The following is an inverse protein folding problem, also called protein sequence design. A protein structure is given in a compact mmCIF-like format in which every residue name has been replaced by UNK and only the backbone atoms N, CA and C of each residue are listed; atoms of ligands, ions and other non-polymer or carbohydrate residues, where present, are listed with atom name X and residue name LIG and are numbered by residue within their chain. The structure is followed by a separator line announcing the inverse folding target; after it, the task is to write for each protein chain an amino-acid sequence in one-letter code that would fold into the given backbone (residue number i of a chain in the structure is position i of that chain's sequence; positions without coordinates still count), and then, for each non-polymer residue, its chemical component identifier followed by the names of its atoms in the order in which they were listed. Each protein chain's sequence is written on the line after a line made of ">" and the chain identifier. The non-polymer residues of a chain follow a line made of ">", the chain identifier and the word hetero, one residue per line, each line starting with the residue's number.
data_IF_175906618313
#
_entry.id   IF_175906618313
#
_cell.length_a   1.000
_cell.length_b   1.000
_cell.length_c   1.000
_cell.angle_alpha   90.00
_cell.angle_beta   90.00
_cell.angle_gamma   90.00
#
_symmetry.space_group_name_H-M   'P 1'
#
loop_
_entity.id
_entity.type
_entity.pdbx_description
1 polymer ?
#
# COMPACT_ATOMS: atom_id res chain seq x y z
N UNK A 1 3.88 16.52 14.29
CA UNK A 1 4.03 15.37 13.69
C UNK A 1 3.06 15.20 12.13
N UNK A 2 3.44 14.68 11.22
CA UNK A 2 3.13 14.39 9.82
C UNK A 2 1.37 13.58 9.74
N UNK A 3 2.13 13.05 10.76
CA UNK A 3 0.86 11.43 10.68
C UNK A 3 0.49 10.70 12.23
N UNK A 4 -0.48 9.68 12.02
CA UNK A 4 -0.68 9.46 13.37
C UNK A 4 -0.01 8.41 13.96
N UNK A 5 0.56 7.78 15.15
CA UNK A 5 1.39 6.73 15.92
C UNK A 5 1.25 5.87 15.09
N UNK A 6 0.10 4.75 14.71
CA UNK A 6 -0.16 3.62 14.12
C UNK A 6 0.78 3.68 13.30
N UNK A 7 1.27 4.39 12.33
CA UNK A 7 1.81 4.42 10.97
C UNK A 7 3.60 4.41 11.15
N UNK A 8 3.44 4.72 12.25
CA UNK A 8 5.32 4.83 12.83
C UNK A 8 6.01 3.02 11.84
N UNK A 9 5.33 2.48 12.05
CA UNK A 9 5.28 0.96 11.67
C UNK A 9 5.43 0.54 10.33
N UNK A 10 5.13 1.00 9.26
CA UNK A 10 5.66 1.33 7.92
C UNK A 10 6.62 2.09 7.55
N UNK A 11 6.00 3.71 8.11
CA UNK A 11 7.04 4.47 7.89
C UNK A 11 8.76 3.85 8.19
N UNK A 12 8.91 3.47 8.98
CA UNK A 12 10.06 3.15 9.43
C UNK A 12 10.85 2.21 8.87
N UNK A 13 10.27 0.98 7.77
CA UNK A 13 10.50 0.50 6.61
C UNK A 13 11.46 1.20 5.44
N UNK A 14 10.80 2.52 5.69
CA UNK A 14 11.38 3.41 4.10
C UNK A 14 12.64 4.15 5.06
N UNK A 15 13.75 3.53 3.74
CA UNK A 15 15.19 4.26 3.93
C UNK A 15 15.40 5.75 3.95
N UNK A 16 14.96 6.11 3.15
CA UNK A 16 14.99 7.20 2.53
C UNK A 16 13.83 8.50 3.00
N UNK A 17 14.46 9.97 3.23
CA UNK A 17 13.20 10.68 3.44
C UNK A 17 12.85 11.42 2.25
N UNK A 18 12.63 11.19 1.44
CA UNK A 18 12.48 11.62 -0.11
C UNK A 18 11.31 10.70 -0.96
N UNK A 19 10.66 11.21 -1.25
CA UNK A 19 9.58 10.58 -2.24
C UNK A 19 10.27 10.19 -3.69
N UNK A 20 10.69 10.91 -4.54
CA UNK A 20 11.18 10.93 -5.46
C UNK A 20 12.63 9.78 -5.55
N UNK A 21 13.03 9.92 -4.44
CA UNK A 21 14.71 8.83 -4.29
C UNK A 21 13.94 7.18 -3.81
N UNK A 22 12.51 7.44 -3.34
CA UNK A 22 11.49 6.22 -2.67
C UNK A 22 10.99 5.88 -4.44
N UNK A 23 10.78 6.68 -5.33
CA UNK A 23 10.06 5.96 -6.08
C UNK A 23 11.36 5.40 -7.19
N UNK A 24 12.61 6.01 -7.21
CA UNK A 24 13.68 5.58 -7.71
C UNK A 24 14.10 4.40 -7.49
N UNK A 25 14.71 4.42 -5.79
CA UNK A 25 15.11 2.89 -5.56
C UNK A 25 14.24 1.83 -4.66
N UNK A 26 13.02 1.77 -4.69
CA UNK A 26 12.30 1.09 -3.91
C UNK A 26 11.29 0.22 -5.16
N UNK A 27 10.37 1.30 -6.18
CA UNK A 27 9.15 0.82 -6.88
C UNK A 27 9.62 -0.40 -7.55
N UNK A 28 10.86 -0.45 -8.46
CA UNK A 28 11.07 -1.55 -9.06
C UNK A 28 11.18 -2.71 -8.60
N UNK A 29 11.75 -2.97 -7.15
CA UNK A 29 12.44 -4.11 -6.75
C UNK A 29 10.68 -4.44 -6.07
N UNK A 30 10.29 -3.58 -5.34
CA UNK A 30 8.67 -4.28 -4.39
C UNK A 30 8.02 -4.76 -6.16
N UNK A 31 7.78 -4.38 -6.71
CA UNK A 31 6.71 -4.43 -7.77
C UNK A 31 7.13 -5.99 -8.07
N UNK A 32 8.85 -5.95 -8.96
CA UNK A 32 9.46 -7.59 -9.17
C UNK A 32 9.12 -8.53 -8.26
N UNK A 33 9.07 -8.19 -6.90
CA UNK A 33 9.35 -9.02 -5.68
C UNK A 33 7.36 -9.84 -5.72
N UNK A 34 6.43 -9.13 -5.82
CA UNK A 34 4.96 -9.39 -6.09
C UNK A 34 4.59 -9.52 -7.34
N UNK A 35 5.28 -9.38 -8.38
CA UNK A 35 4.81 -10.35 -9.86
C UNK A 35 5.59 -11.64 -9.37
N UNK A 36 7.02 -11.85 -8.93
CA UNK A 36 7.32 -12.92 -9.36
C UNK A 36 6.78 -14.28 -8.05
N UNK A 37 5.76 -13.89 -7.01
CA UNK A 37 5.66 -14.79 -6.44
C UNK A 37 4.95 -16.32 -7.02
N UNK A 38 4.99 -17.13 -6.32
CA UNK A 38 5.18 -19.03 -6.85
C UNK A 38 3.45 -18.63 -6.99
N UNK A 39 2.95 -19.34 -8.13
CA UNK A 39 1.72 -19.40 -8.71
C UNK A 39 1.31 -20.80 -7.80
N UNK A 40 2.23 -21.53 -7.48
CA UNK A 40 1.66 -22.89 -7.03
C UNK A 40 1.40 -22.78 -5.57
N UNK A 41 1.79 -21.60 -4.90
CA UNK A 41 1.61 -20.86 -3.31
C UNK A 41 0.21 -19.92 -3.14
N UNK A 42 -0.10 -19.40 -4.27
CA UNK A 42 -1.32 -18.95 -4.49
C UNK A 42 -2.74 -18.80 -3.23
N UNK A 43 -3.07 -20.29 -3.15
CA UNK A 43 -4.11 -20.40 -2.39
C UNK A 43 -3.41 -21.06 -0.80
N UNK A 44 -2.01 -21.00 -0.46
CA UNK A 44 -1.36 -21.39 0.70
C UNK A 44 -1.81 -20.34 1.79
N UNK A 45 -1.68 -20.83 2.72
CA UNK A 45 -1.81 -19.81 4.04
C UNK A 45 -0.69 -20.99 5.31
N UNK A 46 -0.34 -20.10 6.12
CA UNK A 46 0.54 -20.29 6.53
C UNK A 46 0.09 -20.97 8.00
N UNK A 47 -1.01 -20.98 8.46
CA UNK A 47 -1.70 -21.26 9.89
C UNK A 47 -3.36 -21.37 9.29
N UNK A 48 -3.63 -21.84 10.01
CA UNK A 48 -6.00 -21.63 10.05
C UNK A 48 -6.15 -20.28 10.15
N UNK A 49 -7.05 -19.91 9.64
CA UNK A 49 -7.58 -18.71 9.85
C UNK A 49 -6.63 -17.63 9.19
N UNK A 50 -5.94 -17.46 9.01
CA UNK A 50 -4.46 -16.33 8.08
C UNK A 50 -4.96 -16.52 6.72
N UNK A 51 -4.38 -15.75 5.68
CA UNK A 51 -4.68 -15.17 4.38
C UNK A 51 -4.06 -16.02 3.65
N UNK A 52 -4.59 -16.34 2.50
CA UNK A 52 -3.96 -16.83 1.43
C UNK A 52 -2.87 -16.07 0.47
N UNK A 53 -1.96 -15.87 -0.30
CA UNK A 53 -1.39 -15.34 -0.87
C UNK A 53 -2.35 -14.21 -1.68
N UNK A 54 -3.30 -14.95 -2.48
CA UNK A 54 -4.21 -14.14 -3.05
C UNK A 54 -5.16 -12.67 -2.45
N UNK A 55 -5.30 -13.77 -0.85
CA UNK A 55 -6.06 -12.72 -0.35
C UNK A 55 -5.37 -11.37 -0.06
N UNK A 56 -4.05 -12.07 0.62
CA UNK A 56 -2.85 -10.81 1.23
C UNK A 56 -2.57 -9.82 -0.27
N UNK A 57 -2.19 -10.23 -1.04
CA UNK A 57 -2.40 -9.73 -2.32
C UNK A 57 -3.70 -8.80 -3.42
N UNK A 58 -4.96 -9.34 -2.93
CA UNK A 58 -5.83 -8.55 -2.77
C UNK A 58 -5.91 -7.27 -1.58
N UNK A 59 -5.32 -7.81 -0.37
CA UNK A 59 -5.28 -6.80 0.70
C UNK A 59 -4.51 -5.60 0.44
N UNK A 60 -3.09 -5.87 -0.60
CA UNK A 60 -2.33 -4.77 -0.62
C UNK A 60 -2.82 -3.84 -1.51
N UNK A 61 -3.65 -4.56 -2.57
CA UNK A 61 -4.73 -3.75 -4.01
C UNK A 61 -5.15 -2.47 -3.12
N UNK A 62 -6.33 -3.50 -1.90
CA UNK A 62 -7.08 -2.03 -2.33
C UNK A 62 -7.08 -1.52 -0.73
N UNK A 63 -5.85 -1.72 -0.03
CA UNK A 63 -5.00 -0.78 0.72
C UNK A 63 -4.27 0.10 0.22
N UNK A 64 -3.86 -0.05 -0.85
CA UNK A 64 -3.20 1.13 -1.74
C UNK A 64 -4.40 2.04 -2.63
N UNK A 65 -5.71 1.64 -2.95
CA UNK A 65 -6.28 2.44 -3.81
C UNK A 65 -6.82 3.16 -1.92
N UNK A 66 -7.21 2.88 -0.96
CA UNK A 66 -7.78 3.66 -0.37
C UNK A 66 -6.68 4.60 0.50
N UNK A 67 -5.17 4.37 0.32
CA UNK A 67 -4.25 5.16 0.80
C UNK A 67 -3.78 6.34 -0.52
N UNK A 68 -3.97 5.90 -1.44
CA UNK A 68 -4.07 7.09 -2.84
C UNK A 68 -4.78 8.25 -2.81
N UNK A 69 -5.88 7.43 -2.33
CA UNK A 69 -7.44 8.65 -2.14
C UNK A 69 -7.08 9.54 -1.03
N UNK A 70 -6.84 9.15 -0.05
CA UNK A 70 -6.74 9.96 1.44
C UNK A 70 -5.29 10.90 0.54
N UNK A 71 -3.94 10.46 -0.20
CA UNK A 71 -2.80 10.90 -0.70
C UNK A 71 -3.41 12.52 -1.73
N UNK A 72 -3.92 12.06 -2.67
CA UNK A 72 -4.73 12.73 -3.71
C UNK A 72 -5.56 13.86 -3.02
N UNK A 73 -6.20 13.56 -2.03
CA UNK A 73 -7.10 14.45 -1.05
C UNK A 73 -6.41 15.52 -0.48
N UNK A 74 -5.09 14.94 0.23
CA UNK A 74 -4.58 15.83 0.44
C UNK A 74 -3.72 16.92 0.31
N UNK A 75 -3.12 16.01 -1.03
CA UNK A 75 -2.06 17.20 -2.17
C UNK A 75 -3.32 18.46 -2.94
N UNK A 76 -4.24 17.75 -2.77
CA UNK A 76 -5.25 18.65 -3.46
C UNK A 76 -5.97 19.66 -2.35
N UNK A 77 -5.13 19.70 -1.56
CA UNK A 77 -6.13 20.84 0.02
C UNK A 77 -7.19 20.61 0.72
N UNK A 78 -8.14 19.30 0.45
CA UNK A 78 -9.11 18.75 0.72
C UNK A 78 -9.15 18.50 2.27
N UNK A 79 -9.91 19.05 3.06
CA UNK A 79 -9.90 19.38 4.86
C UNK A 79 -11.08 18.47 4.84
N UNK A 80 -12.01 17.71 4.05
CA UNK A 80 -12.65 16.89 4.70
C UNK A 80 -12.23 15.81 5.04
N UNK A 81 -12.48 15.32 6.19
CA UNK A 81 -12.19 13.85 7.15
C UNK A 81 -12.21 12.79 6.15
N UNK A 82 -11.28 11.77 5.95
CA UNK A 82 -11.48 10.55 5.08
C UNK A 82 -11.74 9.72 6.40
N UNK A 83 -12.74 8.71 5.69
CA UNK A 83 -13.46 7.79 6.29
C UNK A 83 -12.00 6.34 6.71
N UNK A 84 -12.14 5.65 8.07
CA UNK A 84 -11.57 4.82 8.26
C UNK A 84 -12.40 3.58 7.30
N UNK A 85 -11.55 2.41 6.91
CA UNK A 85 -11.92 0.77 6.89
C UNK A 85 -11.51 -0.23 7.74
N UNK A 86 -12.47 -1.24 7.41
CA UNK A 86 -11.63 -2.40 8.12
C UNK A 86 -11.20 -3.25 7.56
N UNK A 87 -10.03 -3.55 7.07
CA UNK A 87 -9.22 -4.37 6.72
C UNK A 87 -9.77 -5.90 6.18
N UNK A 88 -9.66 -6.45 7.46
CA UNK A 88 -10.55 -7.83 7.43
C UNK A 88 -11.88 -8.04 6.95
N UNK A 89 -12.41 -7.13 7.51
CA UNK A 89 -14.13 -6.96 6.31
C UNK A 89 -13.39 -6.87 4.65
N UNK A 90 -12.91 -5.69 4.40
CA UNK A 90 -12.58 -5.81 3.06
C UNK A 90 -11.75 -7.23 2.49
N UNK A 91 -11.48 -7.93 3.59
CA UNK A 91 -10.63 -8.97 2.84
C UNK A 91 -11.86 -10.11 2.67
N UNK A 92 -12.68 -10.26 3.45
CA UNK A 92 -13.68 -11.51 3.82
C UNK A 92 -14.56 -11.03 2.67
N UNK A 93 -14.70 -9.94 2.01
CA UNK A 93 -15.79 -9.24 0.75
C UNK A 93 -15.10 -9.38 -0.47
N UNK A 94 -13.85 -9.39 -0.60
CA UNK A 94 -13.58 -9.04 -1.98
C UNK A 94 -13.28 -10.48 -2.52
N UNK A 95 -13.44 -11.57 -2.26
CA UNK A 95 -13.57 -13.02 -2.48
C UNK A 95 -12.35 -12.92 -4.16
N UNK A 96 -11.27 -13.57 -3.44
CA UNK A 96 -9.73 -13.23 -3.92
C UNK A 96 -9.93 -14.67 -4.58
N UNK A 97 -10.34 -15.77 -3.76
CA UNK A 97 -10.12 -17.00 -3.90
C UNK A 97 -10.75 -17.70 -5.37
N UNK A 98 -11.91 -16.35 -5.98
CA UNK A 98 -12.68 -16.50 -7.16
C UNK A 98 -11.47 -16.15 -8.24
N UNK A 99 -10.90 -15.67 -7.88
CA UNK A 99 -9.56 -14.78 -9.00
C UNK A 99 -8.64 -15.60 -9.17
N UNK A 100 -8.05 -15.24 -10.72
CA UNK A 100 -7.15 -16.10 -10.55
C UNK A 100 -5.46 -15.22 -10.10
N UNK A 101 -4.53 -16.01 -9.65
CA UNK A 101 -3.46 -14.95 -9.60
C UNK A 101 -2.71 -14.02 -9.68
N UNK A 102 -2.49 -14.48 -11.16
CA UNK A 102 -2.34 -13.72 -12.34
C UNK A 102 -3.09 -12.34 -12.80
N UNK A 103 -4.54 -12.66 -12.39
CA UNK A 103 -5.34 -11.01 -12.50
C UNK A 103 -4.81 -10.18 -11.02
N UNK A 104 -4.93 -10.70 -10.17
CA UNK A 104 -3.87 -9.90 -9.12
C UNK A 104 -3.28 -9.34 -9.36
N UNK A 105 -2.13 -10.12 -9.85
CA UNK A 105 -0.26 -9.63 -10.45
C UNK A 105 -1.12 -8.21 -11.47
N UNK A 106 -1.66 -8.93 -12.45
CA UNK A 106 -1.89 -7.57 -13.45
C UNK A 106 -2.40 -6.50 -12.47
N UNK A 107 -3.65 -6.55 -11.89
CA UNK A 107 -4.38 -5.32 -11.09
C UNK A 107 -3.63 -4.37 -10.36
N UNK A 108 -2.39 -5.13 -9.54
CA UNK A 108 -1.53 -4.62 -8.66
C UNK A 108 -0.98 -4.13 -9.52
N UNK A 109 -0.13 -3.99 -10.68
CA UNK A 109 0.76 -3.77 -11.46
C UNK A 109 0.25 -2.91 -11.92
N UNK A 110 -0.73 -2.63 -12.67
CA UNK A 110 -1.25 -1.55 -13.45
C UNK A 110 -1.52 -0.27 -11.89
N UNK A 111 -2.41 -0.54 -10.78
CA UNK A 111 -2.39 0.27 -9.84
C UNK A 111 -1.55 0.97 -9.55
N UNK A 112 -0.19 0.02 -9.28
CA UNK A 112 1.16 0.56 -8.87
C UNK A 112 1.79 1.98 -10.02
N UNK A 113 1.73 1.33 -11.24
CA UNK A 113 2.12 2.40 -12.03
C UNK A 113 1.18 4.01 -12.37
N UNK A 114 0.19 3.60 -11.76
CA UNK A 114 -0.99 5.27 -11.79
C UNK A 114 -0.25 5.58 -10.58
N UNK A 115 -0.22 4.81 -9.17
CA UNK A 115 0.46 5.43 -7.78
C UNK A 115 1.91 6.12 -8.23
N UNK A 116 2.46 5.62 -9.01
CA UNK A 116 4.14 5.55 -9.18
C UNK A 116 3.95 7.45 -10.26
N UNK A 117 3.19 7.44 -11.02
CA UNK A 117 2.82 8.45 -11.73
C UNK A 117 2.43 9.74 -11.22
N UNK A 118 1.21 9.26 -10.58
CA UNK A 118 0.60 10.25 -9.13
C UNK A 118 1.71 10.82 -8.18
N UNK A 119 2.68 10.30 -7.98
CA UNK A 119 3.31 10.57 -6.87
C UNK A 119 4.82 11.17 -7.90
N UNK A 120 5.25 11.03 -9.01
CA UNK A 120 6.16 11.49 -9.98
C UNK A 120 5.85 13.31 -9.81
N UNK A 121 4.15 13.62 -10.34
CA UNK A 121 3.55 14.66 -10.75
C UNK A 121 3.36 15.59 -9.52
N UNK A 122 3.94 15.21 -8.22
CA UNK A 122 3.21 15.97 -7.52
C UNK A 122 4.38 16.89 -6.78
N UNK A 123 4.42 18.41 -7.01
CA UNK A 123 5.25 19.37 -6.35
C UNK A 123 5.47 18.87 -4.61
N UNK A 124 6.78 19.51 -4.58
CA UNK A 124 6.92 19.76 -2.28
C UNK A 124 5.90 20.31 -2.04
N UNK A 125 5.34 21.32 -2.40
CA UNK A 125 4.30 22.14 -1.58
C UNK A 125 2.92 21.14 -1.58
N UNK A 126 2.86 20.49 -2.69
CA UNK A 126 1.44 19.24 -2.57
C UNK A 126 1.91 18.36 -1.68
N UNK A 127 3.30 17.62 -1.76
CA UNK A 127 3.66 16.72 -0.80
C UNK A 127 3.49 17.15 0.66
N UNK A 128 3.97 18.04 1.20
CA UNK A 128 3.64 19.16 2.22
C UNK A 128 2.22 19.19 2.94
N UNK A 129 1.02 19.45 2.34
CA UNK A 129 -0.25 20.00 1.79
C UNK A 129 -0.84 18.60 2.80
N UNK A 130 -1.82 18.48 3.69
CA UNK A 130 -2.16 17.57 4.92
C UNK A 130 -3.91 17.56 4.42
N UNK A 131 -4.36 16.23 4.90
CA UNK A 131 -5.43 16.00 4.91
C UNK A 131 -6.02 15.65 6.33
N UNK A 132 -7.04 14.85 6.50
CA UNK A 132 -7.23 14.20 8.09
C UNK A 132 -7.38 12.43 7.62
N UNK A 133 -7.51 12.06 7.85
CA UNK A 133 -6.80 10.67 8.29
C UNK A 133 -6.88 9.63 9.42
N UNK A 134 -7.76 8.98 9.84
CA UNK A 134 -7.85 8.40 11.25
C UNK A 134 -8.09 9.78 12.30
N UNK A 135 -8.88 10.51 12.08
CA UNK A 135 -8.59 11.72 13.06
C UNK A 135 -7.00 12.73 12.90
N UNK A 136 -6.23 12.27 12.55
CA UNK A 136 -4.79 12.77 12.55
C UNK A 136 -4.47 13.61 11.35
N UNK A 137 -3.97 14.79 11.57
CA UNK A 137 -3.46 15.45 10.34
C UNK A 137 -2.40 14.42 9.70
N UNK A 138 -2.64 14.32 8.23
CA UNK A 138 -1.33 13.70 7.44
C UNK A 138 -1.34 14.31 6.03
N UNK A 139 0.27 14.14 5.90
CA UNK A 139 0.62 14.90 4.40
C UNK A 139 0.36 13.81 3.74
N UNK A 140 0.53 14.35 2.62
CA UNK A 140 0.42 13.70 1.57
C UNK A 140 1.86 12.89 1.36
N UNK A 141 3.09 13.61 1.62
CA UNK A 141 4.20 12.94 1.90
C UNK A 141 4.45 11.55 2.66
N UNK A 142 3.94 12.20 4.02
CA UNK A 142 3.74 10.34 5.48
C UNK A 142 2.74 9.85 4.61
N UNK A 143 1.71 9.59 3.72
CA UNK A 143 0.73 8.83 3.22
C UNK A 143 2.02 8.10 2.24
N UNK A 144 2.57 8.39 1.24
CA UNK A 144 3.54 8.07 0.53
C UNK A 144 4.41 6.96 0.96
N UNK A 145 4.90 7.42 2.22
CA UNK A 145 5.63 6.43 3.31
C UNK A 145 5.25 5.25 3.70
N UNK A 146 3.55 5.34 3.73
CA UNK A 146 2.98 4.92 4.48
C UNK A 146 2.42 3.39 3.39
N UNK A 147 2.56 3.93 2.38
CA UNK A 147 2.56 3.45 0.86
C UNK A 147 3.14 2.06 0.85
N UNK A 148 4.51 3.06 0.71
CA UNK A 148 6.08 2.32 0.34
C UNK A 148 5.98 1.15 1.61
N UNK A 149 5.84 1.57 3.16
CA UNK A 149 6.08 1.02 3.55
C UNK A 149 5.40 -0.27 4.07
N UNK A 150 3.85 0.14 4.01
CA UNK A 150 2.93 -1.09 3.63
C UNK A 150 3.47 -2.31 3.14
N UNK A 151 3.67 -1.80 1.63
CA UNK A 151 4.23 -3.16 0.63
C UNK A 151 5.24 -3.53 1.18
N UNK A 152 6.18 -2.99 2.10
CA UNK A 152 7.61 -3.79 2.40
C UNK A 152 7.45 -4.58 3.40
N UNK A 153 6.39 -4.15 4.35
CA UNK A 153 5.86 -4.44 5.85
C UNK A 153 5.10 -6.43 5.40
N UNK A 154 4.82 -5.86 4.35
CA UNK A 154 4.06 -7.47 3.75
C UNK A 154 5.01 -8.60 3.07
N UNK A 155 6.01 -7.02 2.25
CA UNK A 155 7.25 -8.22 1.87
C UNK A 155 7.50 -9.16 2.86
N UNK A 156 8.54 -8.80 3.89
CA UNK A 156 8.79 -9.28 5.10
C UNK A 156 7.99 -10.70 5.88
N UNK A 157 6.75 -10.43 5.84
CA UNK A 157 6.02 -11.49 5.71
C UNK A 157 5.97 -12.34 5.08
N UNK A 158 5.92 -11.94 3.66
CA UNK A 158 5.78 -12.92 2.96
C UNK A 158 6.85 -13.66 2.93
N UNK A 159 8.02 -13.13 2.82
CA UNK A 159 9.36 -14.27 3.15
C UNK A 159 9.47 -15.04 4.13
N UNK A 160 9.04 -14.79 5.12
CA UNK A 160 9.26 -15.10 6.22
C UNK A 160 8.38 -16.48 6.80
N UNK A 161 6.86 -16.15 5.90
CA UNK A 161 5.51 -17.24 6.11
C UNK A 161 5.56 -17.94 5.20
N UNK A 162 5.53 -16.64 4.09
CA UNK A 162 4.74 -17.92 2.71
C UNK A 162 5.82 -18.69 1.37
N UNK A 163 7.23 -18.37 2.04
CA UNK A 163 8.12 -18.83 1.19
C UNK A 163 9.14 -19.22 1.90
#
# INVERSE_FOLDING_TARGET
>A
NDYGPYFETYISKVKSNDVKTILEQEAAPIETFYLNLPEAKADYRYAEGKWTLKDLLQHLIDTERVMVYRLLRAARKDATPNASFDENSFAANAMADKRSFHSLKEEFLALRKSTNLLLQSLTEEQLSSAGISSNHRTTANALAFIIFGHLKHHQNIVEERYL
#
